data_IF_654613066653
#
_entry.id   IF_654613066653
#
_cell.length_a   1.000
_cell.length_b   1.000
_cell.length_c   1.000
_cell.angle_alpha   90.00
_cell.angle_beta   90.00
_cell.angle_gamma   90.00
#
_symmetry.space_group_name_H-M   'P 1'
#
loop_
_entity.id
_entity.type
_entity.pdbx_description
1 polymer ?
#
# COMPACT_ATOMS: atom_id res chain seq x y z
N UNK A 1 -0.27 35.34 4.18
CA UNK A 1 0.30 33.71 4.75
C UNK A 1 -0.72 32.89 4.50
N UNK A 2 -1.68 32.83 2.85
CA UNK A 2 -2.20 31.65 2.67
C UNK A 2 -1.91 30.91 1.30
N UNK A 3 -1.09 31.46 1.13
CA UNK A 3 -0.25 31.38 -0.84
C UNK A 3 0.66 29.87 -0.45
N UNK A 4 1.38 29.61 0.69
CA UNK A 4 1.78 28.35 0.58
C UNK A 4 1.08 26.96 1.36
N UNK A 5 0.09 27.26 1.89
CA UNK A 5 -0.76 25.85 1.72
C UNK A 5 -0.65 25.07 1.10
N UNK A 6 -1.05 25.55 0.32
CA UNK A 6 -1.01 24.23 -1.22
C UNK A 6 0.13 23.70 -1.50
N UNK A 7 1.24 24.18 -1.75
CA UNK A 7 3.01 24.12 -2.15
C UNK A 7 2.74 22.62 -0.88
N UNK A 8 2.89 23.34 0.46
CA UNK A 8 2.93 22.46 1.60
C UNK A 8 2.44 20.85 1.89
N UNK A 9 0.92 21.38 1.93
CA UNK A 9 0.14 20.27 1.57
C UNK A 9 0.71 19.46 0.34
N UNK A 10 0.61 19.62 -0.61
CA UNK A 10 1.01 18.44 -1.69
C UNK A 10 2.32 17.97 -1.55
N UNK A 11 3.36 18.98 -1.09
CA UNK A 11 4.73 18.13 -0.79
C UNK A 11 4.63 16.85 0.48
N UNK A 12 3.89 17.04 1.59
CA UNK A 12 3.52 16.34 2.79
C UNK A 12 2.63 15.34 2.45
N UNK A 13 1.90 15.24 1.41
CA UNK A 13 1.23 14.17 0.56
C UNK A 13 1.81 13.36 -0.29
N UNK A 14 3.07 14.27 -0.71
CA UNK A 14 3.90 13.53 -1.60
C UNK A 14 5.32 12.89 -0.33
N UNK A 15 5.36 13.28 0.34
CA UNK A 15 6.20 12.90 1.29
C UNK A 15 5.73 11.41 1.82
N UNK A 16 4.54 11.23 2.27
CA UNK A 16 3.97 9.89 2.92
C UNK A 16 4.72 9.10 2.19
N UNK A 17 4.54 9.00 0.74
CA UNK A 17 4.65 7.73 0.28
C UNK A 17 5.94 7.68 -0.08
N UNK A 18 7.00 7.82 0.52
CA UNK A 18 8.16 8.05 0.55
C UNK A 18 8.48 6.86 1.43
N UNK A 19 9.18 5.84 1.16
CA UNK A 19 9.94 4.84 2.07
C UNK A 19 11.43 4.95 1.96
N UNK A 20 11.76 4.98 3.70
CA UNK A 20 13.03 4.92 4.21
C UNK A 20 13.73 3.76 3.93
N UNK A 21 15.06 3.81 4.01
CA UNK A 21 16.23 2.52 3.43
C UNK A 21 16.26 1.26 4.30
N UNK A 22 15.24 1.58 5.85
CA UNK A 22 15.20 0.32 6.31
C UNK A 22 13.72 -0.21 6.04
N UNK A 23 12.76 0.61 6.25
CA UNK A 23 11.63 -0.42 5.86
C UNK A 23 11.47 -1.43 5.41
N UNK A 24 11.86 -1.46 4.04
CA UNK A 24 11.70 -2.46 2.98
C UNK A 24 12.39 -4.02 4.18
N UNK A 25 13.55 -3.96 4.92
CA UNK A 25 14.27 -5.19 5.55
C UNK A 25 13.44 -5.65 6.99
N UNK A 26 12.76 -4.20 7.46
CA UNK A 26 11.71 -4.66 8.32
C UNK A 26 10.51 -5.09 8.02
N UNK A 27 9.85 -4.78 6.79
CA UNK A 27 8.90 -5.53 6.23
C UNK A 27 9.20 -7.13 5.96
N UNK A 28 9.99 -7.49 5.16
CA UNK A 28 10.57 -8.79 5.07
C UNK A 28 10.49 -9.79 6.22
N UNK A 29 11.54 -9.28 7.17
CA UNK A 29 11.46 -9.85 9.06
C UNK A 29 9.70 -10.17 9.16
N UNK A 30 9.16 -9.45 9.09
CA UNK A 30 7.36 -9.13 9.47
C UNK A 30 6.91 -10.42 8.44
N UNK A 31 7.62 -10.66 7.48
CA UNK A 31 6.87 -11.68 6.26
C UNK A 31 6.08 -11.39 5.10
N UNK A 32 6.20 -9.65 5.31
CA UNK A 32 5.46 -9.22 4.07
C UNK A 32 5.94 -10.12 2.71
N UNK A 33 7.16 -10.15 2.45
CA UNK A 33 8.21 -10.49 0.98
C UNK A 33 6.84 -12.27 1.19
N UNK A 34 6.55 -13.20 2.10
CA UNK A 34 6.40 -14.40 2.12
C UNK A 34 4.71 -14.06 1.39
N UNK A 35 4.14 -13.47 1.82
CA UNK A 35 3.05 -13.03 1.80
C UNK A 35 2.68 -12.49 0.40
N UNK A 36 3.77 -11.80 -0.20
CA UNK A 36 3.23 -10.97 -1.26
C UNK A 36 3.54 -12.05 -2.50
N UNK A 37 4.39 -13.18 -1.97
CA UNK A 37 4.75 -14.44 -3.24
C UNK A 37 3.68 -15.26 -3.39
N UNK A 38 3.21 -15.73 -1.72
CA UNK A 38 1.95 -16.06 -1.84
C UNK A 38 0.51 -15.88 -2.86
N UNK A 39 0.64 -14.20 -2.42
CA UNK A 39 -0.84 -13.34 -3.13
C UNK A 39 -0.06 -13.84 -5.17
N UNK A 40 1.09 -13.62 -5.09
CA UNK A 40 1.47 -14.07 -6.71
C UNK A 40 1.38 -15.80 -7.02
N UNK A 41 1.82 -16.48 -5.78
CA UNK A 41 0.79 -17.47 -7.00
C UNK A 41 -0.53 -17.85 -6.63
N UNK A 42 -1.60 -17.60 -5.99
CA UNK A 42 -2.43 -17.41 -6.47
C UNK A 42 -3.60 -16.85 -6.98
N UNK A 43 -2.50 -15.68 -7.90
CA UNK A 43 -2.86 -15.05 -9.12
C UNK A 43 -3.65 -13.79 -8.78
N UNK A 44 -3.30 -13.32 -7.50
CA UNK A 44 -3.98 -12.30 -7.42
C UNK A 44 -3.56 -11.15 -7.98
N UNK A 45 -2.48 -11.04 -8.43
CA UNK A 45 -1.51 -9.78 -8.77
C UNK A 45 -2.18 -9.86 -10.47
N UNK A 46 -2.29 -11.25 -10.97
CA UNK A 46 -3.03 -10.98 -12.52
C UNK A 46 -4.00 -10.72 -12.13
N UNK A 47 -5.45 -10.99 -11.40
CA UNK A 47 -6.27 -10.22 -11.38
C UNK A 47 -6.71 -8.66 -10.76
N UNK A 48 -5.56 -8.36 -10.02
CA UNK A 48 -5.27 -6.49 -9.86
C UNK A 48 -5.08 -6.11 -11.13
N UNK A 49 -3.98 -6.65 -12.51
CA UNK A 49 -3.44 -5.85 -12.90
C UNK A 49 -4.77 -6.06 -14.24
N UNK A 50 -5.36 -6.93 -14.45
CA UNK A 50 -6.29 -6.96 -15.62
C UNK A 50 -7.21 -5.79 -15.10
N UNK A 51 -7.64 -5.39 -13.82
CA UNK A 51 -8.49 -4.38 -13.08
C UNK A 51 -8.24 -3.22 -13.30
N UNK A 52 -7.15 -2.96 -13.05
CA UNK A 52 -6.09 -1.73 -13.73
C UNK A 52 -6.22 -1.36 -15.55
N UNK A 53 -6.08 -2.42 -15.70
CA UNK A 53 -5.96 -2.30 -17.21
C UNK A 53 -6.95 -1.70 -17.59
N UNK A 54 -8.15 -2.48 -17.15
CA UNK A 54 -9.75 -1.93 -17.26
C UNK A 54 -10.32 -0.70 -17.10
N UNK A 55 -10.02 0.07 -16.22
CA UNK A 55 -9.64 1.52 -15.27
C UNK A 55 -8.71 2.36 -16.16
N UNK A 56 -8.28 2.23 -17.42
CA UNK A 56 -7.54 3.35 -17.62
C UNK A 56 -6.57 3.75 -17.33
N UNK A 57 -5.83 2.92 -16.23
CA UNK A 57 -4.62 3.56 -15.24
C UNK A 57 -3.65 3.42 -16.44
N UNK A 58 -2.71 4.64 -16.19
CA UNK A 58 -1.18 4.66 -17.15
C UNK A 58 -0.57 3.45 -17.14
N UNK A 59 -0.18 3.21 -18.42
CA UNK A 59 1.09 2.22 -18.39
C UNK A 59 1.86 2.12 -18.03
N UNK A 60 3.10 1.16 -17.94
CA UNK A 60 4.10 1.13 -17.04
C UNK A 60 4.66 1.43 -15.90
N UNK A 61 6.20 1.93 -15.29
CA UNK A 61 6.45 1.98 -14.42
C UNK A 61 6.19 3.15 -13.14
N UNK A 62 4.90 4.34 -14.32
CA UNK A 62 4.58 5.47 -13.35
C UNK A 62 3.51 5.31 -12.53
N UNK A 63 2.28 4.82 -13.43
CA UNK A 63 0.87 3.86 -13.25
C UNK A 63 1.31 2.96 -12.36
N UNK A 64 2.23 1.99 -12.60
CA UNK A 64 2.50 1.28 -11.57
C UNK A 64 2.31 1.77 -9.95
N UNK A 65 3.63 2.83 -9.72
CA UNK A 65 3.53 3.19 -8.74
C UNK A 65 2.52 4.06 -8.09
N UNK A 66 1.42 4.90 -9.33
CA UNK A 66 0.38 5.46 -8.31
C UNK A 66 -0.39 4.60 -8.28
N UNK A 67 -0.49 3.28 -8.71
CA UNK A 67 -1.31 2.23 -8.02
C UNK A 67 -0.92 1.72 -6.51
N UNK A 68 0.39 1.38 -6.00
CA UNK A 68 0.80 1.22 -5.12
C UNK A 68 0.59 2.41 -4.44
N UNK A 69 0.58 3.83 -4.29
CA UNK A 69 0.08 5.08 -3.29
C UNK A 69 -1.56 4.91 -3.18
N UNK A 70 -2.27 4.46 -4.22
CA UNK A 70 -4.07 4.39 -3.79
C UNK A 70 -3.91 3.21 -3.31
N UNK A 71 -4.01 2.04 -3.68
CA UNK A 71 -3.76 0.83 -3.15
C UNK A 71 -3.36 0.80 -1.09
N UNK A 72 -2.27 1.78 -0.93
CA UNK A 72 -1.61 1.75 0.29
C UNK A 72 -2.44 2.87 0.98
N UNK A 73 -3.43 4.14 0.26
CA UNK A 73 -4.21 4.79 0.56
C UNK A 73 -5.68 4.29 1.15
N UNK A 74 -6.01 3.30 0.09
CA UNK A 74 -7.11 2.68 0.38
C UNK A 74 -7.16 1.83 1.92
N UNK A 75 -5.88 1.04 1.59
CA UNK A 75 -6.04 0.59 3.03
C UNK A 75 -5.71 1.24 4.12
N UNK A 76 -5.08 2.15 4.55
CA UNK A 76 -5.26 2.87 5.18
C UNK A 76 -6.53 3.61 5.63
N UNK A 77 -7.47 4.23 4.85
CA UNK A 77 -8.03 4.10 5.16
C UNK A 77 -9.46 2.90 5.76
N UNK A 78 -9.27 2.11 5.33
CA UNK A 78 -10.02 0.74 5.72
C UNK A 78 -9.54 0.13 7.11
N UNK A 79 -8.12 0.60 7.62
CA UNK A 79 -8.00 0.38 8.51
C UNK A 79 -8.35 1.80 9.69
N UNK A 80 -8.30 2.52 8.88
CA UNK A 80 -9.15 3.61 10.14
C UNK A 80 -10.39 3.60 10.43
N UNK A 81 -11.02 2.69 9.21
CA UNK A 81 -12.56 2.83 9.23
C UNK A 81 -12.80 1.05 10.41
N UNK A 82 -11.93 0.13 9.98
CA UNK A 82 -11.96 -0.48 11.13
C UNK A 82 -11.74 -0.57 12.56
N UNK A 83 -10.55 1.16 12.62
CA UNK A 83 -10.70 1.37 14.20
C UNK A 83 -11.73 2.09 14.76
N UNK A 84 -12.81 2.81 14.02
CA UNK A 84 -13.94 2.94 14.46
C UNK A 84 -14.66 2.05 14.86
N UNK A 85 -14.57 0.95 14.00
CA UNK A 85 -15.64 -0.23 13.86
C UNK A 85 -15.38 -0.88 15.39
N UNK A 86 -14.15 -1.05 15.50
CA UNK A 86 -13.45 -1.40 16.51
C UNK A 86 -14.47 -0.51 17.85
N UNK A 87 -14.02 0.47 18.24
CA UNK A 87 -14.56 1.42 19.47
C UNK A 87 -15.74 1.40 19.24
N UNK A 88 -16.70 0.89 18.17
CA UNK A 88 -18.25 0.91 18.10
C UNK A 88 -18.35 -0.11 19.00
N UNK A 89 -17.96 -1.83 18.19
CA UNK A 89 -17.76 -2.44 19.22
C UNK A 89 -17.83 -2.71 20.87
N UNK A 90 -16.35 -2.14 21.17
CA UNK A 90 -16.21 -2.19 22.47
C UNK A 90 -17.29 -1.21 23.51
N UNK A 91 -17.45 0.28 22.85
CA UNK A 91 -18.52 0.96 23.75
C UNK A 91 -20.42 0.41 23.39
N UNK A 92 -20.34 -0.41 22.91
CA UNK A 92 -21.49 -1.24 22.96
C UNK A 92 -21.48 -2.78 23.29
N UNK A 93 -20.42 -2.62 24.25
CA UNK A 93 -20.17 -3.86 25.26
C UNK A 93 -19.94 -5.34 24.29
N UNK A 94 -19.38 -5.22 23.15
CA UNK A 94 -19.04 -6.68 22.19
C UNK A 94 -17.67 -6.83 22.33
N UNK A 95 -16.77 -6.94 23.32
CA UNK A 95 -15.27 -6.70 23.43
C UNK A 95 -14.55 -8.08 22.49
N UNK A 96 -15.29 -9.25 22.69
CA UNK A 96 -14.55 -10.31 21.53
C UNK A 96 -14.89 -10.02 20.37
N UNK A 97 -15.96 -9.67 19.79
CA UNK A 97 -16.22 -8.92 17.87
C UNK A 97 -15.42 -7.96 18.01
N UNK A 98 -14.86 -6.85 18.99
CA UNK A 98 -13.98 -6.07 18.76
C UNK A 98 -12.39 -6.41 18.54
N UNK A 99 -12.18 -7.84 19.01
CA UNK A 99 -10.78 -8.25 19.31
C UNK A 99 -10.87 -8.78 17.82
N UNK A 100 -11.76 -9.83 17.17
CA UNK A 100 -12.00 -10.35 15.64
C UNK A 100 -11.59 -9.48 14.95
N UNK A 101 -12.45 -7.92 15.29
CA UNK A 101 -12.57 -7.49 13.85
C UNK A 101 -10.96 -6.55 13.96
N UNK A 102 -10.34 -5.99 14.99
CA UNK A 102 -9.11 -5.86 15.12
C UNK A 102 -8.12 -6.66 14.90
N UNK A 103 -7.92 -7.97 14.79
CA UNK A 103 -7.35 -8.99 14.70
C UNK A 103 -7.21 -9.50 13.35
N UNK A 104 -8.14 -9.38 12.59
CA UNK A 104 -8.06 -9.82 11.08
C UNK A 104 -8.32 -8.45 10.13
N UNK A 105 -9.02 -7.23 10.40
CA UNK A 105 -8.34 -5.53 9.91
C UNK A 105 -7.08 -5.55 10.28
N UNK A 106 -6.31 -5.37 11.12
CA UNK A 106 -5.09 -5.69 11.42
C UNK A 106 -4.27 -6.07 10.20
N UNK A 107 -4.55 -7.51 10.24
CA UNK A 107 -3.38 -8.30 8.92
C UNK A 107 -4.03 -7.74 7.76
N UNK A 108 -5.46 -7.54 7.60
CA UNK A 108 -6.27 -6.87 5.89
C UNK A 108 -5.63 -5.68 5.59
N UNK A 109 -5.37 -5.00 6.67
CA UNK A 109 -4.69 -3.33 6.40
C UNK A 109 -3.23 -3.40 6.44
N UNK A 110 -2.16 -3.68 7.02
CA UNK A 110 -0.84 -3.62 7.51
C UNK A 110 -0.36 -4.64 6.79
N UNK A 111 -0.48 -5.66 6.26
CA UNK A 111 0.32 -6.58 5.77
C UNK A 111 -0.07 -5.78 4.10
N UNK A 112 -0.92 -5.54 3.59
CA UNK A 112 -1.03 -4.49 2.05
C UNK A 112 -0.60 -3.87 2.11
N UNK A 113 -0.25 -2.62 3.32
CA UNK A 113 0.64 -1.44 2.68
C UNK A 113 1.87 -1.44 3.24
N UNK A 114 2.50 -2.64 3.86
CA UNK A 114 3.98 -2.71 3.81
C UNK A 114 4.28 -3.60 2.30
N UNK A 115 3.23 -4.56 1.76
CA UNK A 115 3.85 -5.27 0.45
C UNK A 115 3.66 -3.53 -0.47
N UNK A 116 3.03 -2.80 -0.62
CA UNK A 116 2.88 -1.70 -1.21
C UNK A 116 4.20 -0.86 -1.04
N UNK A 117 4.78 -0.78 -0.10
CA UNK A 117 5.84 0.45 0.23
C UNK A 117 6.55 -0.69 -0.28
N UNK A 118 6.93 -2.04 0.18
CA UNK A 118 8.11 -2.96 -0.20
C UNK A 118 8.74 -2.73 -2.04
N UNK A 119 7.28 -3.21 -2.53
CA UNK A 119 7.35 -3.05 -4.03
C UNK A 119 7.23 -1.91 -4.60
N UNK A 120 7.61 -0.39 -3.99
CA UNK A 120 7.93 0.71 -4.63
C UNK A 120 9.20 1.06 -4.23
N UNK A 121 9.81 1.11 -2.92
CA UNK A 121 11.06 0.86 -2.94
C UNK A 121 11.99 0.26 -3.94
N UNK A 122 11.48 -1.01 -4.48
CA UNK A 122 12.00 -1.90 -5.47
C UNK A 122 12.11 -1.18 -6.87
N UNK A 123 10.62 -0.61 -7.42
CA UNK A 123 10.98 0.19 -8.28
C UNK A 123 11.54 1.36 -8.36
N UNK A 124 11.58 2.44 -7.53
CA UNK A 124 12.25 3.53 -7.65
C UNK A 124 13.99 3.05 -7.31
N UNK A 125 14.65 1.92 -6.81
CA UNK A 125 15.70 1.53 -6.72
C UNK A 125 15.97 1.05 -7.87
N UNK A 126 15.45 0.14 -8.07
CA UNK A 126 15.89 -0.38 -9.48
C UNK A 126 16.42 0.75 -10.79
N UNK A 127 17.70 0.75 -11.00
CA UNK A 127 17.87 1.46 -12.49
C UNK A 127 17.14 1.01 -13.23
N UNK A 128 16.42 2.04 -13.88
CA UNK A 128 15.39 2.09 -15.21
C UNK A 128 17.09 1.19 -16.19
N UNK A 129 16.95 -0.04 -16.34
CA UNK A 129 17.61 -0.51 -17.46
C UNK A 129 17.02 -0.05 -18.63
N UNK A 130 18.16 0.95 -18.84
CA UNK A 130 17.72 1.66 -20.61
C UNK A 130 17.72 0.57 -21.40
N UNK A 131 17.02 0.78 -22.27
CA UNK A 131 17.21 0.22 -23.57
C UNK A 131 18.02 0.22 -24.27
N UNK A 132 19.28 0.11 -23.56
CA UNK A 132 20.92 -0.28 -24.45
C UNK A 132 20.47 -1.10 -25.44
N UNK A 133 19.69 -1.39 -26.53
CA UNK A 133 19.65 -2.16 -27.85
C UNK A 133 18.81 -1.33 -29.06
N UNK A 134 19.71 -0.07 -29.52
CA UNK A 134 20.05 0.16 -30.80
C UNK A 134 20.00 -1.19 -31.30
N UNK A 135 19.43 -1.89 -32.25
CA UNK A 135 19.91 -2.13 -33.66
C UNK A 135 18.79 -2.27 -34.37
#
# INVERSE_FOLDING_TARGET
>A
MALLIGPSLVDSARSRYRVRSFEPRTYALLGAEAVRRALDLVGWNRVIKNLRQAENEEPGTSGFLRGTEQSETGHFLGFTATGLLVLIAVVTSHPVGARQILLVGVLLHIYPIMIQRLVRFRLTRRPARSNRTER
#
